data_IF_133570129475
#
_entry.id   IF_133570129475
#
_cell.length_a   1.000
_cell.length_b   1.000
_cell.length_c   1.000
_cell.angle_alpha   90.00
_cell.angle_beta   90.00
_cell.angle_gamma   90.00
#
_symmetry.space_group_name_H-M   'P 1'
#
loop_
_entity.id
_entity.type
_entity.pdbx_description
1 polymer ?
#
# COMPACT_ATOMS: atom_id res chain seq x y z
N UNK A 1 -14.48 -5.25 6.00
CA UNK A 1 -13.45 -4.77 5.51
C UNK A 1 -13.21 -5.05 4.17
N UNK A 2 -12.17 -4.24 3.03
CA UNK A 2 -11.71 -4.55 1.37
C UNK A 2 -10.45 -4.87 2.25
N UNK A 3 -10.33 -6.42 1.23
CA UNK A 3 -8.89 -6.85 1.52
C UNK A 3 -8.00 -6.13 0.99
N UNK A 4 -8.09 -5.44 -0.25
CA UNK A 4 -7.16 -4.33 -0.44
C UNK A 4 -6.80 -3.26 0.18
N UNK A 5 -7.57 -2.82 1.25
CA UNK A 5 -7.34 -1.68 2.31
C UNK A 5 -6.97 -2.22 3.29
N UNK A 6 -6.91 -3.38 3.71
CA UNK A 6 -6.28 -3.96 4.81
C UNK A 6 -4.62 -4.47 4.24
N UNK A 7 -4.91 -4.82 3.02
CA UNK A 7 -3.23 -4.71 2.58
C UNK A 7 -2.34 -3.69 2.25
N UNK A 8 -3.14 -2.36 2.23
CA UNK A 8 -2.60 -1.38 2.11
C UNK A 8 -2.49 -0.58 3.70
N UNK A 9 -3.05 -1.13 4.88
CA UNK A 9 -2.82 -0.37 6.03
C UNK A 9 -1.42 -1.20 6.07
N UNK A 10 -1.53 -2.62 6.04
CA UNK A 10 -0.17 -3.05 6.15
C UNK A 10 1.08 -2.77 5.62
N UNK A 11 0.90 -2.22 4.83
CA UNK A 11 2.17 -1.42 4.33
C UNK A 11 2.40 0.21 4.95
N UNK A 12 1.49 0.73 4.92
CA UNK A 12 1.69 1.74 5.69
C UNK A 12 1.94 1.70 7.17
N UNK A 13 1.39 0.74 8.14
CA UNK A 13 2.00 0.41 9.32
C UNK A 13 3.32 -0.19 9.52
N UNK A 14 3.92 -0.24 8.38
CA UNK A 14 5.69 -0.98 8.84
C UNK A 14 6.37 0.03 8.69
N UNK A 15 7.57 0.06 9.39
CA UNK A 15 8.65 1.33 9.51
C UNK A 15 8.98 2.07 8.43
N UNK A 16 9.29 3.56 7.98
CA UNK A 16 9.51 3.65 6.91
C UNK A 16 11.06 3.43 6.33
N UNK A 17 11.43 2.63 5.79
CA UNK A 17 12.76 1.74 5.33
C UNK A 17 12.03 0.38 5.01
N UNK A 18 11.42 -0.62 5.95
CA UNK A 18 11.36 -1.81 6.07
C UNK A 18 10.92 -2.03 4.69
N UNK A 19 11.88 -2.80 3.70
CA UNK A 19 11.49 -3.42 2.63
C UNK A 19 10.47 -4.65 2.54
N UNK A 20 9.56 -4.71 1.85
CA UNK A 20 8.11 -5.63 2.03
C UNK A 20 7.97 -6.12 0.48
N UNK A 21 7.54 -7.39 0.01
CA UNK A 21 7.19 -7.80 -1.17
C UNK A 21 5.78 -7.65 -1.60
N UNK A 22 5.41 -7.13 -2.57
CA UNK A 22 4.02 -6.92 -2.74
C UNK A 22 3.14 -8.01 -3.17
N UNK A 23 3.58 -9.18 -3.48
CA UNK A 23 3.60 -10.62 -3.64
C UNK A 23 3.21 -11.21 -2.72
N UNK A 24 3.87 -11.30 -1.33
CA UNK A 24 3.82 -11.90 0.36
C UNK A 24 2.70 -11.19 0.69
N UNK A 25 2.73 -9.60 0.37
CA UNK A 25 1.05 -9.31 1.07
C UNK A 25 -0.14 -9.72 0.00
N UNK A 26 0.10 -9.70 -1.26
CA UNK A 26 -1.18 -9.48 -1.94
C UNK A 26 -1.69 -11.53 -1.45
N UNK A 27 -0.95 -12.57 -1.62
CA UNK A 27 -0.86 -13.73 -1.42
C UNK A 27 -1.68 -13.97 -0.07
N UNK A 28 -1.40 -13.16 1.10
CA UNK A 28 -1.93 -13.02 2.65
C UNK A 28 -2.91 -12.70 2.75
N UNK A 29 -3.54 -11.76 1.61
CA UNK A 29 -4.46 -10.79 1.42
C UNK A 29 -5.65 -11.31 0.75
N UNK A 30 -5.38 -12.88 -0.20
CA UNK A 30 -6.02 -13.28 -1.14
C UNK A 30 -6.12 -12.11 -2.56
N UNK A 31 -5.85 -11.23 -2.38
CA UNK A 31 -5.55 -9.90 -3.40
C UNK A 31 -4.88 -9.78 -4.77
N UNK A 32 -5.13 -9.28 -5.91
CA UNK A 32 -4.41 -9.07 -6.70
C UNK A 32 -3.58 -8.11 -6.06
N UNK A 33 -1.95 -8.87 -6.91
CA UNK A 33 -0.29 -7.96 -6.71
C UNK A 33 -0.77 -6.67 -7.42
N UNK A 34 -0.96 -6.73 -8.88
CA UNK A 34 -0.64 -5.60 -9.63
C UNK A 34 -2.29 -4.94 -9.09
N UNK A 35 -3.28 -5.13 -8.67
CA UNK A 35 -4.20 -3.88 -8.38
C UNK A 35 -3.57 -3.27 -7.01
N UNK A 36 -3.21 -4.25 -5.37
CA UNK A 36 -2.33 -3.54 -4.50
C UNK A 36 -1.53 -2.94 -5.31
N UNK A 37 -0.49 -2.50 -5.69
CA UNK A 37 0.50 -1.83 -5.66
C UNK A 37 0.12 -0.45 -6.66
N UNK A 38 -0.84 -0.99 -8.01
CA UNK A 38 -1.33 0.37 -8.23
C UNK A 38 -2.19 1.39 -7.47
N UNK A 39 -3.01 0.53 -6.56
CA UNK A 39 -3.40 1.51 -5.20
C UNK A 39 -2.54 2.05 -4.43
N UNK A 40 -1.58 1.75 -3.92
CA UNK A 40 -0.95 1.91 -2.83
C UNK A 40 -0.06 3.07 -3.55
N UNK A 41 0.66 3.07 -4.90
CA UNK A 41 1.24 4.02 -5.26
C UNK A 41 0.50 5.32 -5.58
N UNK A 42 -0.93 4.94 -5.94
CA UNK A 42 -1.97 6.24 -6.19
C UNK A 42 -2.33 7.26 -4.89
N UNK A 43 -2.12 6.02 -3.79
CA UNK A 43 -2.66 6.42 -2.24
C UNK A 43 -1.50 7.49 -1.87
N UNK A 44 0.19 6.62 -2.11
CA UNK A 44 1.62 7.43 -1.98
C UNK A 44 1.09 9.03 -2.52
N UNK A 45 1.45 8.51 -3.79
CA UNK A 45 1.25 9.89 -4.68
C UNK A 45 0.42 11.38 -4.21
N UNK A 46 -0.73 10.70 -3.81
CA UNK A 46 -1.63 11.58 -3.68
C UNK A 46 -1.64 12.38 -2.40
N UNK A 47 -0.98 11.31 -0.92
CA UNK A 47 -0.56 11.63 0.04
C UNK A 47 0.64 12.85 0.08
N UNK A 48 1.84 12.49 -0.95
CA UNK A 48 2.59 13.21 -0.89
C UNK A 48 2.58 14.48 -1.29
N UNK A 49 1.51 14.79 -2.54
CA UNK A 49 1.02 16.34 -3.17
C UNK A 49 0.35 16.54 -2.11
N UNK A 50 0.16 16.21 -1.26
CA UNK A 50 -0.89 17.45 -0.19
C UNK A 50 0.11 17.10 1.15
N UNK A 51 1.31 16.77 1.15
CA UNK A 51 2.20 16.62 2.36
C UNK A 51 3.22 18.02 1.76
N UNK A 52 3.56 18.33 0.28
CA UNK A 52 4.46 19.45 0.10
C UNK A 52 3.62 20.77 -0.37
N UNK A 53 2.28 20.67 0.03
CA UNK A 53 1.96 22.39 -0.61
C UNK A 53 1.37 22.64 1.24
N UNK A 54 2.25 22.88 1.87
CA UNK A 54 2.03 23.36 3.42
C UNK A 54 2.82 24.50 3.79
#
# INVERSE_FOLDING_TARGET
MDPIQAAIDQIESREPGESFSYTEIAARYGVNRSTLSRRYRGVTVSRATVLNNQ
#
